data_IF_396518051325
#
_entry.id   IF_396518051325
#
_cell.length_a   1.000
_cell.length_b   1.000
_cell.length_c   1.000
_cell.angle_alpha   90.00
_cell.angle_beta   90.00
_cell.angle_gamma   90.00
#
_symmetry.space_group_name_H-M   'P 1'
#
loop_
_entity.id
_entity.type
_entity.pdbx_description
1 polymer ?
#
# COMPACT_ATOMS: atom_id res chain seq x y z
N UNK A 1 -26.52 3.94 -0.68
CA UNK A 1 -25.93 5.21 -0.95
C UNK A 1 -25.03 4.67 -2.09
N UNK A 2 -25.23 4.65 -3.52
CA UNK A 2 -24.09 4.41 -4.14
C UNK A 2 -23.06 5.52 -4.39
N UNK A 3 -21.81 5.39 -3.98
CA UNK A 3 -21.03 6.33 -4.11
C UNK A 3 -20.17 5.49 -5.19
N UNK A 4 -20.54 6.78 -6.66
CA UNK A 4 -19.86 7.19 -8.18
C UNK A 4 -18.92 7.94 -7.43
N UNK A 5 -17.83 6.99 -7.34
CA UNK A 5 -16.36 7.68 -7.49
C UNK A 5 -16.06 7.93 -8.94
N UNK A 6 -16.11 9.50 -9.28
CA UNK A 6 -16.07 10.31 -10.80
C UNK A 6 -14.61 9.62 -10.93
N UNK A 7 -14.71 8.96 -12.12
CA UNK A 7 -13.08 8.45 -13.33
C UNK A 7 -12.17 10.39 -12.90
N UNK A 8 -12.81 11.38 -12.74
CA UNK A 8 -11.84 12.72 -12.49
C UNK A 8 -11.33 12.47 -11.12
N UNK A 9 -11.44 11.96 -10.18
CA UNK A 9 -10.85 12.11 -8.36
C UNK A 9 -9.93 11.01 -8.67
N UNK A 10 -10.18 9.86 -9.76
CA UNK A 10 -9.32 8.94 -9.74
C UNK A 10 -8.17 9.32 -10.43
N UNK A 11 -8.24 10.16 -11.34
CA UNK A 11 -7.44 10.78 -12.09
C UNK A 11 -6.49 11.96 -11.35
N UNK A 12 -7.18 12.59 -10.63
CA UNK A 12 -6.20 13.93 -9.71
C UNK A 12 -5.48 13.03 -8.79
N UNK A 13 -6.04 12.03 -7.99
CA UNK A 13 -5.24 11.48 -7.40
C UNK A 13 -3.93 10.90 -8.34
N UNK A 14 -3.87 10.02 -9.35
CA UNK A 14 -3.20 10.00 -10.22
C UNK A 14 -2.03 10.92 -10.66
N UNK A 15 -2.54 12.07 -10.62
CA UNK A 15 -1.63 13.38 -11.47
C UNK A 15 -0.95 13.76 -10.14
N UNK A 16 -1.68 13.81 -9.03
CA UNK A 16 -1.12 14.29 -7.80
C UNK A 16 0.25 13.31 -7.47
N UNK A 17 0.29 12.44 -7.51
CA UNK A 17 1.42 11.28 -7.76
C UNK A 17 2.53 11.13 -8.52
N UNK A 18 2.01 11.55 -9.81
CA UNK A 18 2.92 11.45 -11.06
C UNK A 18 3.95 13.36 -10.77
N UNK A 19 3.47 13.93 -10.15
CA UNK A 19 4.46 15.32 -9.76
C UNK A 19 5.68 15.15 -8.87
N UNK A 20 5.87 13.88 -8.58
CA UNK A 20 6.83 13.64 -7.33
C UNK A 20 8.68 13.37 -8.23
N UNK A 21 9.37 13.97 -7.68
CA UNK A 21 10.65 14.06 -8.66
C UNK A 21 11.18 12.40 -9.00
N UNK A 22 11.71 12.63 -10.14
CA UNK A 22 12.43 11.44 -10.57
C UNK A 22 13.75 10.97 -9.35
N UNK A 23 13.67 11.01 -8.53
CA UNK A 23 14.47 10.25 -7.83
C UNK A 23 14.21 9.07 -7.81
N UNK A 24 15.03 8.03 -8.18
CA UNK A 24 14.63 6.84 -8.04
C UNK A 24 14.62 6.30 -6.47
N UNK A 25 13.35 5.56 -6.23
CA UNK A 25 12.97 4.91 -4.71
C UNK A 25 13.97 4.08 -4.44
N UNK A 26 14.67 3.81 -3.55
CA UNK A 26 15.44 2.84 -3.41
C UNK A 26 14.81 1.98 -2.33
N UNK A 27 15.08 0.65 -2.30
CA UNK A 27 14.12 -0.47 -1.68
C UNK A 27 14.88 -0.60 -0.10
N UNK A 28 16.47 -0.15 0.16
CA UNK A 28 16.22 -0.04 1.60
C UNK A 28 16.06 0.64 2.48
N UNK A 29 16.30 2.41 1.61
CA UNK A 29 15.46 3.32 2.07
C UNK A 29 14.01 3.01 2.50
N UNK A 30 13.33 2.73 1.66
CA UNK A 30 11.78 2.48 1.85
C UNK A 30 11.79 1.40 2.98
N UNK A 31 12.59 0.42 3.12
CA UNK A 31 12.25 -0.52 4.80
C UNK A 31 13.30 0.33 5.44
N UNK A 32 13.99 1.12 5.85
CA UNK A 32 14.41 1.85 6.79
C UNK A 32 13.34 2.66 7.65
N UNK A 33 12.63 3.85 6.47
CA UNK A 33 11.27 4.34 6.66
C UNK A 33 10.02 3.40 7.30
N UNK A 34 9.65 1.96 6.36
CA UNK A 34 8.64 1.57 7.23
C UNK A 34 8.53 0.63 8.04
N UNK A 35 10.10 0.35 9.12
CA UNK A 35 10.37 0.08 9.85
C UNK A 35 10.55 1.33 11.14
N UNK A 36 10.44 2.12 10.57
CA UNK A 36 10.58 3.31 11.79
C UNK A 36 9.74 3.68 12.76
N UNK A 37 10.32 3.53 13.92
CA UNK A 37 10.04 4.01 15.47
C UNK A 37 8.70 5.13 15.39
N UNK A 38 9.23 6.26 14.15
CA UNK A 38 8.20 8.01 14.04
C UNK A 38 7.32 7.22 12.93
N UNK A 39 6.60 7.72 13.43
CA UNK A 39 5.00 8.06 12.43
C UNK A 39 5.02 8.72 11.31
N UNK A 40 6.14 9.72 11.04
CA UNK A 40 5.69 10.40 10.00
C UNK A 40 6.85 9.42 8.79
N UNK A 41 8.29 9.30 9.07
CA UNK A 41 8.54 7.87 8.94
C UNK A 41 7.77 6.65 7.74
N UNK A 42 7.27 6.08 8.65
CA UNK A 42 6.08 5.56 8.13
C UNK A 42 5.10 5.79 7.29
N UNK A 43 5.00 7.00 7.30
CA UNK A 43 3.76 7.56 6.09
C UNK A 43 4.40 8.16 5.44
N UNK A 44 5.65 8.20 4.71
CA UNK A 44 6.46 8.75 3.90
C UNK A 44 6.91 6.84 3.36
N UNK A 45 6.54 5.88 3.51
CA UNK A 45 6.87 4.51 3.41
C UNK A 45 5.65 4.18 2.64
N UNK A 46 4.67 4.55 3.43
CA UNK A 46 3.23 4.09 2.66
C UNK A 46 2.97 4.71 1.40
N UNK A 47 3.59 5.69 1.22
CA UNK A 47 3.01 7.03 -0.24
C UNK A 47 3.96 6.30 -0.88
N UNK A 48 5.11 5.71 -0.42
CA UNK A 48 5.94 5.23 -1.64
C UNK A 48 6.13 4.09 -2.41
N UNK A 49 4.83 2.94 -1.73
CA UNK A 49 4.60 1.61 -1.66
C UNK A 49 4.36 1.26 -2.85
N UNK A 50 3.53 2.27 -3.70
CA UNK A 50 2.87 1.81 -5.19
C UNK A 50 4.13 1.65 -6.08
N UNK A 51 4.69 3.13 -5.98
CA UNK A 51 6.33 3.53 -6.61
C UNK A 51 7.30 2.98 -6.53
N UNK A 52 7.53 2.03 -5.35
CA UNK A 52 8.10 0.92 -5.20
C UNK A 52 7.81 -0.44 -5.52
N UNK A 53 6.43 -0.38 -6.15
CA UNK A 53 6.08 -1.95 -6.63
C UNK A 53 6.47 -2.05 -7.85
N UNK A 54 6.38 -0.42 -8.31
CA UNK A 54 6.25 -0.31 -10.48
C UNK A 54 7.37 -0.71 -10.50
N UNK A 55 8.71 -0.12 -9.50
CA UNK A 55 10.60 -0.16 -9.80
C UNK A 55 10.66 -1.83 -9.32
N UNK A 56 10.00 -2.47 -8.82
CA UNK A 56 10.37 -4.26 -8.73
C UNK A 56 10.46 -4.92 -9.65
N UNK A 57 11.65 -5.12 -10.07
CA UNK A 57 11.33 -6.33 -11.08
C UNK A 57 10.98 -7.67 -10.79
N UNK A 58 9.76 -7.99 -11.21
CA UNK A 58 8.84 -9.29 -11.11
C UNK A 58 9.86 -10.60 -11.07
N UNK A 59 10.68 -10.66 -11.73
CA UNK A 59 11.69 -11.86 -12.46
C UNK A 59 13.07 -12.06 -11.39
N UNK A 60 12.99 -11.12 -11.17
CA UNK A 60 14.66 -11.17 -10.61
C UNK A 60 14.22 -10.87 -8.71
N UNK A 61 13.38 -9.96 -8.67
CA UNK A 61 12.78 -9.69 -7.33
C UNK A 61 12.61 -10.09 -6.26
N UNK A 62 12.12 -11.40 -6.77
CA UNK A 62 10.97 -12.25 -5.94
C UNK A 62 11.02 -11.98 -4.60
N UNK A 63 12.33 -12.41 -3.69
CA UNK A 63 12.34 -11.84 -2.63
C UNK A 63 11.98 -10.74 -2.02
N UNK A 64 12.04 -9.50 -2.18
CA UNK A 64 11.79 -8.21 -2.35
C UNK A 64 10.75 -7.87 -2.51
N UNK A 65 9.90 -8.45 -3.16
CA UNK A 65 8.42 -8.09 -3.60
C UNK A 65 8.03 -9.36 -1.96
N UNK A 66 8.18 -10.22 -2.00
CA UNK A 66 8.05 -11.09 -0.57
C UNK A 66 7.96 -9.78 0.52
N UNK A 67 9.41 -9.75 0.69
CA UNK A 67 10.11 -8.64 2.10
C UNK A 67 8.63 -7.63 2.20
N UNK A 68 8.04 -6.96 1.00
CA UNK A 68 7.36 -5.87 0.85
C UNK A 68 5.67 -6.33 1.04
N UNK A 69 5.51 -7.37 0.70
CA UNK A 69 4.07 -7.71 0.97
C UNK A 69 3.85 -8.22 2.25
N UNK A 70 4.94 -9.24 2.88
CA UNK A 70 4.96 -9.34 4.22
C UNK A 70 4.82 -8.17 4.82
N UNK A 71 5.94 -7.07 4.42
CA UNK A 71 5.14 -5.19 5.63
C UNK A 71 4.16 -5.10 5.50
N UNK A 72 3.77 -5.06 4.24
CA UNK A 72 1.90 -4.79 4.06
C UNK A 72 1.07 -5.43 5.09
N UNK A 73 0.77 -6.59 5.20
CA UNK A 73 0.30 -7.93 6.19
C UNK A 73 0.67 -7.10 7.25
N UNK A 74 2.30 -7.22 7.68
CA UNK A 74 2.27 -7.28 9.17
C UNK A 74 1.79 -5.45 10.30
N UNK A 75 1.74 -4.34 8.69
CA UNK A 75 1.27 -3.20 9.38
C UNK A 75 -0.33 -3.45 9.71
N UNK A 76 -0.53 -3.82 8.76
CA UNK A 76 -2.33 -4.10 9.07
C UNK A 76 -2.45 -4.91 10.66
N UNK A 77 -1.62 -5.93 11.13
CA UNK A 77 -1.50 -7.19 11.77
C UNK A 77 -1.58 -6.10 13.14
N UNK A 78 -0.65 -5.26 13.28
CA UNK A 78 0.27 -4.49 14.47
C UNK A 78 -0.20 -2.91 14.46
N UNK A 79 -0.29 -2.76 13.20
CA UNK A 79 -0.25 -0.88 13.26
C UNK A 79 -1.70 -0.30 14.22
N UNK A 80 -1.37 0.19 15.30
CA UNK A 80 -2.25 1.07 16.16
C UNK A 80 -2.87 2.45 15.47
N UNK A 81 -2.08 3.47 14.69
CA UNK A 81 -2.22 5.01 14.36
C UNK A 81 -3.28 4.57 12.96
N UNK A 82 -4.74 4.98 13.97
CA UNK A 82 -5.85 4.59 12.16
C UNK A 82 -5.35 5.30 11.16
N UNK A 83 -4.73 6.49 11.16
CA UNK A 83 -3.99 7.31 10.11
C UNK A 83 -3.34 6.44 9.44
N UNK A 84 -2.40 5.72 9.74
CA UNK A 84 -1.49 4.96 9.08
C UNK A 84 -2.26 3.99 8.53
N UNK A 85 -2.73 3.25 9.19
CA UNK A 85 -4.13 2.51 8.36
C UNK A 85 -4.77 2.45 6.97
N UNK A 86 -5.72 4.18 7.57
CA UNK A 86 -6.31 4.59 6.51
C UNK A 86 -5.73 4.75 5.35
N UNK A 87 -4.25 5.53 5.24
CA UNK A 87 -3.59 5.41 4.61
C UNK A 87 -2.85 4.37 3.71
N UNK A 88 -2.89 3.09 4.06
CA UNK A 88 -2.34 2.12 3.53
C UNK A 88 -3.68 1.54 2.90
N UNK A 89 -5.20 1.98 3.27
CA UNK A 89 -6.40 1.13 2.80
C UNK A 89 -6.20 1.89 1.33
N UNK A 90 -6.33 3.26 1.27
CA UNK A 90 -6.29 4.14 0.31
C UNK A 90 -5.30 3.25 -0.66
N UNK A 91 -4.29 2.90 -0.69
CA UNK A 91 -3.24 2.39 -1.35
C UNK A 91 -3.57 0.69 -1.87
N UNK A 92 -4.17 0.09 -1.42
CA UNK A 92 -4.67 -1.10 -1.66
C UNK A 92 -5.49 -1.49 -2.85
N UNK A 93 -6.34 -0.39 -3.57
CA UNK A 93 -6.79 -0.70 -5.42
C UNK A 93 -5.92 -0.72 -6.15
N UNK A 94 -4.42 0.19 -6.15
CA UNK A 94 -3.27 0.28 -7.02
C UNK A 94 -2.11 -0.78 -6.23
N UNK A 95 -2.07 -0.91 -5.24
CA UNK A 95 -1.24 -2.58 -4.81
C UNK A 95 -2.17 -3.55 -5.09
N UNK A 96 -3.11 -3.83 -5.51
CA UNK A 96 -4.00 -5.19 -6.10
C UNK A 96 -3.22 -5.50 -7.36
N UNK A 97 -3.65 -4.72 -7.99
CA UNK A 97 -3.25 -4.50 -9.46
C UNK A 97 -2.03 -4.95 -9.90
N UNK A 98 -1.09 -4.40 -8.70
CA UNK A 98 0.48 -4.88 -9.08
C UNK A 98 1.14 -5.65 -8.57
N UNK A 99 0.12 -6.34 -7.66
CA UNK A 99 1.09 -7.73 -7.18
C UNK A 99 -0.29 -9.12 -7.65
N UNK A 100 -1.71 -8.64 -8.42
CA UNK A 100 -2.00 -10.14 -8.81
C UNK A 100 -1.64 -10.39 -9.86
N UNK A 101 -0.17 -9.51 -10.30
CA UNK A 101 0.12 -9.73 -12.04
C UNK A 101 1.32 -11.44 -11.32
N UNK A 102 1.30 -11.22 -10.48
CA UNK A 102 2.55 -12.06 -9.49
C UNK A 102 2.42 -13.16 -9.18
N UNK A 103 2.18 -14.36 -9.81
CA UNK A 103 1.88 -15.40 -9.86
C UNK A 103 1.50 -16.29 -8.60
N UNK A 104 2.24 -16.30 -7.39
CA UNK A 104 3.20 -16.98 -6.67
C UNK A 104 2.28 -15.91 -5.60
N UNK A 105 1.72 -14.85 -5.30
CA UNK A 105 1.56 -13.78 -4.46
C UNK A 105 -0.07 -13.93 -4.70
N UNK A 106 -0.63 -14.21 -5.87
CA UNK A 106 -1.96 -14.28 -6.34
C UNK A 106 -2.92 -14.57 -5.25
N UNK A 107 -3.02 -15.66 -4.70
CA UNK A 107 -3.84 -16.11 -3.31
C UNK A 107 -3.53 -15.80 -2.26
N UNK A 108 -2.34 -14.94 -1.89
CA UNK A 108 -2.39 -14.44 -0.77
C UNK A 108 -2.81 -12.47 -0.91
N UNK A 109 -2.59 -12.35 -2.01
CA UNK A 109 -3.57 -10.97 -2.34
C UNK A 109 -4.96 -11.06 -2.54
N UNK A 110 -5.75 -12.62 -3.07
CA UNK A 110 -6.78 -12.25 -2.64
C UNK A 110 -7.87 -12.38 -1.44
N UNK A 111 -6.78 -12.79 -0.58
CA UNK A 111 -7.42 -13.44 0.80
C UNK A 111 -6.71 -11.74 1.79
N UNK A 112 -5.55 -11.49 1.63
CA UNK A 112 -5.08 -10.33 2.75
C UNK A 112 -5.71 -9.04 2.21
N UNK A 113 -5.60 -8.90 1.26
CA UNK A 113 -6.22 -7.15 0.55
C UNK A 113 -7.74 -6.89 0.68
N UNK A 114 -9.00 -8.21 0.84
CA UNK A 114 -10.36 -7.96 0.91
C UNK A 114 -10.26 -7.82 2.59
N UNK A 115 -9.40 -8.70 3.47
CA UNK A 115 -9.49 -8.97 4.70
C UNK A 115 -9.13 -7.71 5.62
N UNK A 116 -8.63 -6.75 4.75
CA UNK A 116 -7.73 -5.54 5.26
C UNK A 116 -8.56 -4.55 4.76
N UNK A 117 -9.17 -4.54 3.97
CA UNK A 117 -10.62 -3.57 3.40
C UNK A 117 -11.31 -3.46 4.36
N UNK A 118 -11.73 -5.17 4.81
CA UNK A 118 -12.88 -5.44 5.65
C UNK A 118 -12.83 -5.08 7.20
N UNK A 119 -11.73 -5.06 7.43
CA UNK A 119 -11.31 -4.99 9.10
C UNK A 119 -10.97 -2.96 9.25
N UNK A 120 -11.18 -2.45 8.19
CA UNK A 120 -10.83 -1.33 8.08
C UNK A 120 -12.46 -0.37 7.91
N UNK A 121 -13.39 -0.84 7.47
CA UNK A 121 -14.82 -0.52 7.77
C UNK A 121 -15.31 -1.09 8.96
N UNK A 122 -15.26 -1.74 9.58
CA UNK A 122 -15.52 -2.82 10.53
C UNK A 122 -15.01 -1.66 11.99
N UNK A 123 -13.92 -0.98 11.91
CA UNK A 123 -13.58 0.03 12.71
C UNK A 123 -13.85 1.20 12.64
N UNK A 124 -14.48 1.48 11.10
CA UNK A 124 -15.14 2.44 11.36
C UNK A 124 -16.35 3.02 11.75
N UNK A 125 -17.31 2.06 11.74
CA UNK A 125 -18.48 1.81 12.17
C UNK A 125 -19.20 1.72 13.54
N UNK A 126 -17.66 1.45 14.55
CA UNK A 126 -17.08 1.72 15.80
C UNK A 126 -17.16 3.54 16.72
N UNK A 127 -17.40 4.20 15.69
CA UNK A 127 -17.63 5.92 15.65
C UNK A 127 -18.35 6.38 15.99
N UNK A 128 -19.05 6.04 16.05
CA UNK A 128 -21.15 6.11 15.69
C UNK A 128 -22.05 6.17 16.79
#
# INVERSE_FOLDING_TARGET
MVIEYSENEFREFNEEMETESTEMLHYDTFLLYARSENSSDRKIAIRDLVKLSRTLNIEKEQRQIEVVFNLIENIFAKETDSKICGMLVEQIPLLYVEFMAIEHLLKRVHKVFPELLASALDHSADDD
#
